data_IF_275438305228
#
_entry.id   IF_275438305228
#
_cell.length_a   1.000
_cell.length_b   1.000
_cell.length_c   1.000
_cell.angle_alpha   90.00
_cell.angle_beta   90.00
_cell.angle_gamma   90.00
#
_symmetry.space_group_name_H-M   'P 1'
#
loop_
_entity.id
_entity.type
_entity.pdbx_description
1 polymer ?
#
# COMPACT_ATOMS: atom_id res chain seq x y z
N UNK A 1 17.78 -11.87 -15.85
CA UNK A 1 16.74 -11.69 -14.41
C UNK A 1 17.30 -12.55 -13.45
N UNK A 2 17.20 -13.35 -13.61
CA UNK A 2 17.48 -14.57 -12.50
C UNK A 2 18.44 -14.30 -11.43
N UNK A 3 19.70 -13.70 -11.49
CA UNK A 3 20.62 -13.01 -10.39
C UNK A 3 20.46 -12.04 -10.14
N UNK A 4 18.95 -10.77 -10.55
CA UNK A 4 19.23 -9.81 -10.42
C UNK A 4 18.80 -9.20 -9.27
N UNK A 5 19.80 -8.07 -8.38
CA UNK A 5 19.25 -7.74 -7.03
C UNK A 5 18.15 -7.20 -6.88
N UNK A 6 16.65 -7.74 -5.94
CA UNK A 6 15.94 -6.99 -5.98
C UNK A 6 14.95 -6.71 -4.78
N UNK A 7 14.36 -5.58 -4.50
CA UNK A 7 14.29 -5.18 -2.68
C UNK A 7 12.73 -5.83 -2.78
N UNK A 8 13.02 -6.72 -1.56
CA UNK A 8 11.61 -7.33 -1.40
C UNK A 8 10.88 -7.27 -0.26
N UNK A 9 9.72 -6.77 0.44
CA UNK A 9 8.73 -6.69 1.57
C UNK A 9 8.93 -7.87 2.42
N UNK A 10 9.48 -8.38 3.52
CA UNK A 10 9.07 -9.40 4.48
C UNK A 10 7.75 -9.51 5.34
N UNK A 11 7.02 -10.17 5.73
CA UNK A 11 6.02 -10.29 6.70
C UNK A 11 5.54 -11.07 7.18
N UNK A 12 5.32 -11.22 8.36
CA UNK A 12 4.91 -12.92 9.12
C UNK A 12 3.67 -13.48 8.47
N UNK A 13 2.66 -12.29 8.35
CA UNK A 13 1.58 -12.64 8.40
C UNK A 13 0.64 -11.92 6.88
N UNK A 14 1.88 -11.21 5.99
CA UNK A 14 1.09 -10.54 4.66
C UNK A 14 0.75 -9.07 4.65
N UNK A 15 0.33 -8.48 5.65
CA UNK A 15 0.32 -7.16 6.40
C UNK A 15 1.21 -6.26 5.95
N UNK A 16 1.83 -5.39 5.39
CA UNK A 16 2.57 -4.70 5.33
C UNK A 16 1.81 -3.75 5.79
N UNK A 17 2.64 -2.52 6.17
CA UNK A 17 2.20 -1.08 6.55
C UNK A 17 0.72 -0.73 7.16
N UNK A 18 0.64 -1.96 8.15
CA UNK A 18 -0.57 -2.08 9.07
C UNK A 18 -0.68 -2.01 10.10
N UNK A 19 -1.67 -1.95 10.83
CA UNK A 19 -1.68 -2.69 12.32
C UNK A 19 -1.36 -4.12 13.02
N UNK A 20 -0.69 -4.21 14.03
CA UNK A 20 -0.27 -4.76 14.58
C UNK A 20 0.01 -4.85 16.31
N UNK A 21 -0.54 -5.93 16.91
CA UNK A 21 -0.29 -5.94 18.20
C UNK A 21 1.15 -6.75 19.14
N UNK A 22 2.23 -6.09 19.94
CA UNK A 22 2.93 -6.65 20.34
C UNK A 22 2.81 -6.26 21.70
N UNK A 23 2.82 -7.20 22.93
CA UNK A 23 2.50 -7.37 23.73
C UNK A 23 1.46 -6.54 24.70
N UNK A 24 0.94 -6.37 23.61
CA UNK A 24 -0.83 -5.95 24.72
C UNK A 24 -0.91 -4.27 23.89
N UNK A 25 0.52 -4.09 23.09
CA UNK A 25 0.34 -2.57 22.44
C UNK A 25 -0.02 -2.55 21.10
N UNK A 26 -0.55 -1.69 20.91
CA UNK A 26 -1.19 -1.73 18.92
C UNK A 26 0.23 -0.73 18.36
N UNK A 27 0.91 -1.69 17.29
CA UNK A 27 2.05 -0.43 17.04
C UNK A 27 1.52 -0.38 15.00
N UNK A 28 1.79 0.57 14.64
CA UNK A 28 1.81 0.87 13.08
C UNK A 28 3.41 -0.15 12.51
N UNK A 29 3.08 -1.41 11.79
CA UNK A 29 4.47 -2.18 11.74
C UNK A 29 4.58 -2.14 10.02
N UNK A 30 5.81 -1.78 9.71
CA UNK A 30 6.26 -1.15 8.51
C UNK A 30 6.96 -2.92 8.72
N UNK A 31 7.23 -3.74 6.81
CA UNK A 31 8.04 -4.76 6.73
C UNK A 31 9.24 -4.98 6.73
N UNK A 32 9.78 -6.07 7.10
CA UNK A 32 11.05 -6.07 7.05
C UNK A 32 11.66 -6.00 5.41
N UNK A 33 12.50 -4.67 4.99
CA UNK A 33 13.02 -5.06 3.47
C UNK A 33 14.73 -6.17 3.25
N UNK A 34 14.14 -6.93 2.26
CA UNK A 34 15.31 -7.26 1.92
C UNK A 34 16.02 -7.32 0.49
N UNK A 35 17.03 -7.09 0.40
CA UNK A 35 17.89 -7.23 -1.19
C UNK A 35 17.86 -8.88 -1.28
N UNK A 36 17.20 -9.73 -2.30
CA UNK A 36 17.33 -10.45 -2.94
C UNK A 36 17.60 -11.00 -4.47
N UNK A 37 18.49 -12.11 -4.72
CA UNK A 37 17.97 -12.32 -6.23
C UNK A 37 16.39 -12.56 -6.60
N UNK A 38 16.27 -12.33 -8.10
CA UNK A 38 14.97 -12.54 -8.24
C UNK A 38 14.44 -14.15 -8.06
N UNK A 39 15.57 -14.85 -8.78
CA UNK A 39 15.47 -16.21 -8.31
C UNK A 39 14.83 -16.70 -7.43
N UNK A 40 15.33 -16.32 -6.20
CA UNK A 40 14.94 -17.06 -4.95
C UNK A 40 13.76 -15.99 -4.77
N UNK A 41 13.48 -14.80 -5.08
CA UNK A 41 11.73 -14.17 -4.47
C UNK A 41 10.76 -15.48 -5.60
N UNK A 42 11.23 -15.70 -6.97
CA UNK A 42 10.14 -16.28 -7.77
C UNK A 42 10.16 -17.34 -7.21
N UNK A 43 11.08 -18.32 -6.42
CA UNK A 43 10.98 -19.99 -5.36
C UNK A 43 10.38 -19.50 -4.46
N UNK A 44 10.98 -18.50 -3.49
CA UNK A 44 9.88 -18.14 -2.50
C UNK A 44 8.08 -17.65 -2.42
N UNK A 45 8.04 -17.03 -3.69
CA UNK A 45 7.03 -17.19 -4.66
C UNK A 45 5.91 -17.98 -4.79
N UNK A 46 6.57 -19.14 -5.92
CA UNK A 46 6.21 -20.23 -5.94
C UNK A 46 5.61 -21.51 -5.10
N UNK A 47 6.54 -21.45 -4.06
CA UNK A 47 6.92 -22.43 -3.33
C UNK A 47 5.93 -22.04 -2.06
N UNK A 48 5.41 -20.82 -2.12
CA UNK A 48 4.70 -20.12 -0.86
C UNK A 48 5.70 -19.47 -0.05
N UNK A 49 6.76 -19.79 0.21
CA UNK A 49 7.40 -19.12 1.73
C UNK A 49 6.86 -18.56 2.64
N UNK A 50 7.46 -18.65 3.63
CA UNK A 50 7.48 -17.95 5.34
C UNK A 50 8.95 -16.87 5.53
N UNK A 51 8.86 -15.78 5.57
CA UNK A 51 7.60 -15.35 6.35
C UNK A 51 7.04 -14.88 4.25
N UNK A 52 5.86 -13.54 4.29
CA UNK A 52 5.70 -13.51 3.16
C UNK A 52 5.97 -12.18 2.33
N UNK A 53 6.44 -12.41 0.86
CA UNK A 53 7.61 -11.69 0.08
C UNK A 53 6.61 -10.92 -0.71
N UNK A 54 6.58 -10.03 -1.08
CA UNK A 54 6.06 -8.87 -1.85
C UNK A 54 7.50 -7.45 -2.47
N UNK A 55 7.44 -7.50 -3.77
CA UNK A 55 7.78 -6.29 -4.36
C UNK A 55 7.05 -5.32 -4.69
N UNK A 56 7.03 -4.05 -3.38
CA UNK A 56 6.08 -3.23 -2.72
C UNK A 56 6.74 -1.76 -3.16
N UNK A 57 8.08 -1.81 -3.51
CA UNK A 57 8.85 -0.27 -2.92
C UNK A 57 8.12 1.08 -3.96
N UNK A 58 7.50 1.67 -3.72
CA UNK A 58 6.39 2.51 -3.96
C UNK A 58 7.74 3.45 -4.26
N UNK A 59 8.80 3.81 -4.44
CA UNK A 59 9.77 4.73 -5.05
C UNK A 59 10.43 4.52 -6.41
N UNK A 60 9.80 4.78 -7.66
CA UNK A 60 10.29 4.30 -8.70
C UNK A 60 10.77 3.47 -9.15
N UNK A 61 10.71 2.01 -8.42
CA UNK A 61 10.90 1.14 -8.52
C UNK A 61 10.83 0.37 -10.21
N UNK A 62 10.07 0.89 -10.82
CA UNK A 62 10.36 0.49 -12.10
C UNK A 62 10.79 1.09 -13.05
N UNK A 63 11.32 2.22 -12.69
CA UNK A 63 12.39 2.54 -13.68
C UNK A 63 13.71 2.72 -12.94
N UNK A 64 14.15 2.62 -11.28
CA UNK A 64 15.27 2.43 -11.28
C UNK A 64 15.50 0.59 -10.97
N UNK A 65 14.77 0.09 -10.65
CA UNK A 65 14.76 -1.33 -10.37
C UNK A 65 14.72 -2.48 -11.39
N UNK A 66 13.44 -1.73 -12.14
CA UNK A 66 13.62 -2.84 -13.55
C UNK A 66 13.56 -2.00 -14.80
N UNK A 67 14.11 -1.17 -15.43
CA UNK A 67 14.19 -0.31 -16.18
C UNK A 67 13.97 -1.72 -17.63
N UNK A 68 14.58 -2.51 -18.14
CA UNK A 68 14.39 -3.41 -18.86
C UNK A 68 12.95 -3.95 -19.17
N UNK A 69 12.28 -3.48 -18.25
CA UNK A 69 10.59 -3.81 -18.30
C UNK A 69 9.80 -2.37 -19.37
N UNK A 70 10.92 -1.45 -19.36
CA UNK A 70 10.25 -0.37 -19.91
C UNK A 70 9.92 -0.45 -21.64
N UNK A 71 10.79 -1.03 -22.03
CA UNK A 71 10.54 -1.70 -23.66
C UNK A 71 8.86 -3.01 -23.87
N UNK A 72 8.88 -2.88 -22.73
CA UNK A 72 7.51 -3.87 -22.62
C UNK A 72 6.07 -3.00 -22.55
N UNK A 73 5.95 -2.04 -22.04
CA UNK A 73 5.23 -0.55 -21.60
C UNK A 73 5.14 0.12 -23.14
N UNK A 74 4.17 0.46 -23.40
CA UNK A 74 3.99 1.39 -24.60
C UNK A 74 3.53 2.91 -23.35
N UNK A 75 4.44 3.48 -23.29
CA UNK A 75 4.50 4.78 -23.16
C UNK A 75 2.79 5.89 -23.97
N UNK A 76 2.33 5.69 -24.85
CA UNK A 76 1.14 6.28 -24.94
C UNK A 76 0.61 5.60 -24.45
N UNK A 77 0.02 4.78 -23.79
CA UNK A 77 -1.05 4.08 -22.72
C UNK A 77 -1.36 5.33 -22.17
N UNK A 78 -0.30 6.10 -22.06
CA UNK A 78 -0.13 7.38 -20.68
C UNK A 78 -1.05 8.40 -21.31
N UNK A 79 -1.11 8.19 -22.55
CA UNK A 79 -1.59 9.68 -22.97
C UNK A 79 -2.51 10.18 -22.61
N UNK A 80 -3.77 9.72 -21.74
CA UNK A 80 -4.94 10.46 -21.78
C UNK A 80 -4.53 10.95 -20.21
N UNK A 81 -3.99 10.41 -19.35
CA UNK A 81 -3.88 11.02 -18.23
C UNK A 81 -2.63 12.06 -17.85
N UNK A 82 -2.11 11.81 -18.89
CA UNK A 82 -0.44 12.88 -19.31
C UNK A 82 -1.46 14.46 -19.12
N UNK A 83 -2.40 14.28 -20.25
CA UNK A 83 -3.07 15.00 -21.46
C UNK A 83 -4.49 16.09 -20.10
N UNK A 84 -4.76 14.72 -19.18
CA UNK A 84 -5.62 15.11 -18.30
C UNK A 84 -5.16 16.00 -17.05
N UNK A 85 -4.17 15.59 -16.71
CA UNK A 85 -3.71 16.11 -15.58
C UNK A 85 -2.81 16.90 -15.89
N UNK A 86 -2.08 17.38 -17.13
CA UNK A 86 -1.16 18.43 -17.88
C UNK A 86 0.39 18.07 -17.07
N UNK A 87 0.47 16.82 -16.82
CA UNK A 87 1.61 16.28 -16.04
C UNK A 87 2.19 14.81 -16.30
N UNK A 88 3.81 15.22 -16.31
CA UNK A 88 4.22 13.61 -16.66
C UNK A 88 4.18 12.75 -14.96
N UNK A 89 3.86 11.50 -14.85
CA UNK A 89 3.91 10.39 -13.54
C UNK A 89 5.05 10.94 -12.77
N UNK A 90 5.31 11.38 -11.15
CA UNK A 90 6.26 11.20 -10.29
C UNK A 90 6.49 10.30 -10.22
N UNK A 91 5.72 9.29 -10.13
CA UNK A 91 5.85 7.67 -9.74
C UNK A 91 5.76 7.00 -10.76
N UNK A 92 6.96 5.81 -11.25
CA UNK A 92 6.29 4.47 -11.86
C UNK A 92 6.68 3.22 -11.08
N UNK A 93 5.70 2.57 -10.66
CA UNK A 93 6.11 1.55 -9.77
C UNK A 93 5.84 0.30 -10.29
N UNK A 94 6.20 -0.97 -9.86
CA UNK A 94 6.09 -2.25 -10.09
C UNK A 94 6.23 -3.03 -9.25
N UNK A 95 5.04 -4.41 -9.15
CA UNK A 95 4.28 -4.88 -8.02
C UNK A 95 4.43 -5.99 -8.41
N UNK A 96 5.11 -7.25 -7.13
CA UNK A 96 4.76 -8.92 -7.80
C UNK A 96 4.72 -9.41 -6.36
N UNK A 97 3.75 -9.97 -6.35
CA UNK A 97 3.49 -10.84 -5.02
C UNK A 97 2.47 -12.04 -4.91
N UNK A 98 2.07 -12.37 -4.20
CA UNK A 98 0.36 -13.59 -3.75
C UNK A 98 -0.10 -12.92 -3.09
N UNK A 99 -1.05 -14.07 -2.99
CA UNK A 99 -2.41 -13.55 -2.19
C UNK A 99 -2.52 -13.22 -0.75
N UNK A 100 -1.50 -13.19 0.24
CA UNK A 100 -1.38 -13.31 1.44
C UNK A 100 -0.85 -12.07 1.46
N UNK A 101 -0.14 -11.54 0.74
CA UNK A 101 0.07 -10.09 0.73
C UNK A 101 -0.97 -8.77 0.82
N UNK A 102 -1.23 -8.26 1.61
CA UNK A 102 -2.16 -7.22 1.66
C UNK A 102 -1.97 -5.91 2.22
N UNK A 103 -2.57 -5.00 0.93
CA UNK A 103 -1.98 -3.12 1.34
C UNK A 103 -3.04 -2.79 2.42
N UNK A 104 -2.65 -2.51 3.70
CA UNK A 104 -3.96 -2.12 4.80
C UNK A 104 -4.67 -0.87 4.42
N UNK A 105 -6.16 -0.71 4.30
CA UNK A 105 -6.79 0.62 4.61
C UNK A 105 -5.56 2.04 4.31
N UNK A 106 -5.60 2.74 3.61
CA UNK A 106 -5.06 3.85 3.27
C UNK A 106 -5.55 4.75 2.08
N UNK A 107 -4.85 5.94 2.55
CA UNK A 107 -5.11 7.05 1.10
C UNK A 107 -3.58 8.07 0.76
N UNK A 108 -3.36 8.20 -0.58
CA UNK A 108 -2.53 8.86 -1.20
C UNK A 108 -2.41 10.05 -1.72
N UNK A 109 -2.22 11.12 -1.60
CA UNK A 109 -2.55 12.51 -2.29
C UNK A 109 -1.95 12.39 -3.48
N UNK A 110 -1.99 11.27 -4.43
CA UNK A 110 -1.46 11.02 -5.99
C UNK A 110 -3.28 10.49 -6.50
N UNK A 111 -2.75 11.19 -7.69
CA UNK A 111 -4.23 10.40 -8.71
C UNK A 111 -2.89 9.34 -9.33
N UNK A 112 -3.79 8.07 -9.27
CA UNK A 112 -3.34 6.58 -9.23
C UNK A 112 -4.14 6.11 -10.38
N UNK A 113 -2.87 5.51 -11.67
CA UNK A 113 -3.28 4.87 -12.37
C UNK A 113 -2.77 3.19 -12.48
N UNK A 114 -3.65 2.75 -12.01
CA UNK A 114 -3.52 0.97 -11.62
C UNK A 114 -3.53 0.26 -12.61
N UNK A 115 -3.14 -0.61 -13.13
CA UNK A 115 -3.06 -1.36 -14.26
C UNK A 115 -2.28 -2.74 -13.35
N UNK A 116 -3.27 -4.19 -13.99
CA UNK A 116 -2.97 -5.13 -13.76
C UNK A 116 -2.79 -5.85 -15.25
N UNK A 117 -1.45 -6.42 -14.94
CA UNK A 117 -0.73 -6.79 -16.12
C UNK A 117 -1.16 -8.48 -16.02
N UNK A 118 -1.13 -9.15 -14.82
CA UNK A 118 -1.50 -10.78 -15.03
C UNK A 118 -1.88 -11.07 -13.54
N UNK A 119 -2.86 -12.14 -13.24
CA UNK A 119 -3.93 -12.23 -12.05
C UNK A 119 -5.04 -11.38 -11.92
N UNK A 120 -5.45 -10.78 -10.52
CA UNK A 120 -6.37 -10.18 -10.24
C UNK A 120 -5.82 -9.17 -8.90
N UNK A 121 -6.31 -8.19 -8.65
CA UNK A 121 -6.61 -6.92 -7.77
C UNK A 121 -8.23 -6.82 -7.14
N UNK A 122 -8.08 -6.64 -5.94
CA UNK A 122 -9.57 -6.47 -5.39
C UNK A 122 -9.49 -5.49 -4.36
N UNK A 123 -10.02 -4.27 -4.92
CA UNK A 123 -10.59 -3.15 -4.09
C UNK A 123 -11.13 -2.86 -3.35
N UNK A 124 -11.18 -2.38 -1.98
CA UNK A 124 -12.34 -1.71 -1.03
C UNK A 124 -12.02 -0.33 -1.35
N UNK A 125 -12.83 0.31 -1.85
CA UNK A 125 -12.77 1.86 -1.72
C UNK A 125 -13.60 2.93 -1.44
N UNK A 126 -12.99 3.69 -0.37
CA UNK A 126 -14.11 4.48 0.56
C UNK A 126 -13.77 6.03 0.25
N UNK A 127 -15.05 6.51 -0.50
CA UNK A 127 -14.87 8.26 -0.66
C UNK A 127 -14.15 8.92 0.26
N UNK A 128 -13.37 10.24 -0.12
CA UNK A 128 -13.06 11.33 1.12
C UNK A 128 -13.98 11.59 1.60
N UNK A 129 -14.95 12.00 1.12
CA UNK A 129 -16.52 12.50 2.07
C UNK A 129 -16.55 11.48 3.24
N UNK A 130 -16.05 10.28 3.14
CA UNK A 130 -16.46 9.18 4.33
C UNK A 130 -15.67 9.60 5.39
N UNK A 131 -14.51 10.47 5.18
CA UNK A 131 -13.52 10.17 6.63
C UNK A 131 -13.88 10.14 7.72
N UNK A 132 -15.33 11.24 7.95
CA UNK A 132 -16.29 10.65 9.33
C UNK A 132 -15.96 9.38 9.76
N UNK A 133 -16.64 8.24 9.14
CA UNK A 133 -16.62 7.00 9.54
C UNK A 133 -15.68 5.91 8.93
N UNK A 134 -14.39 6.70 9.00
CA UNK A 134 -13.25 5.81 8.54
C UNK A 134 -12.20 6.26 9.87
N UNK A 135 -12.29 5.36 10.99
CA UNK A 135 -11.65 5.64 12.37
C UNK A 135 -9.52 5.67 12.12
N UNK A 136 -9.47 6.56 12.86
CA UNK A 136 -7.81 6.54 12.45
C UNK A 136 -7.44 7.17 13.98
N UNK A 137 -5.70 6.51 14.24
CA UNK A 137 -5.46 6.78 15.56
C UNK A 137 -4.39 7.11 15.15
N UNK A 138 -3.31 7.59 16.31
CA UNK A 138 -1.84 7.75 16.39
C UNK A 138 -1.18 6.30 16.97
N UNK A 139 -0.52 5.72 16.49
CA UNK A 139 0.37 4.77 16.42
C UNK A 139 1.60 4.53 16.38
N UNK A 140 2.58 4.24 17.40
CA UNK A 140 3.94 3.99 17.53
C UNK A 140 4.47 2.57 16.00
N UNK A 141 5.12 3.62 15.54
CA UNK A 141 5.90 3.09 14.45
C UNK A 141 6.53 1.84 15.27
N UNK A 142 6.80 0.75 14.38
CA UNK A 142 7.41 -0.29 14.19
C UNK A 142 7.73 -1.19 12.68
N UNK A 143 8.57 -1.90 12.96
CA UNK A 143 9.74 -2.81 11.89
C UNK A 143 9.25 -3.89 12.33
N UNK A 144 8.92 -5.10 11.40
CA UNK A 144 9.09 -6.64 11.40
C UNK A 144 10.58 -6.91 11.34
N UNK A 145 10.92 -7.58 11.88
CA UNK A 145 12.89 -8.03 12.17
C UNK A 145 12.58 -9.29 12.43
N UNK A 146 13.55 -10.27 11.20
CA UNK A 146 13.97 -11.78 10.95
C UNK A 146 15.10 -11.85 12.53
N UNK A 147 14.38 -12.25 13.41
CA UNK A 147 15.69 -13.03 14.73
C UNK A 147 16.92 -14.04 13.91
N UNK A 148 17.69 -14.11 15.04
CA UNK A 148 18.49 -15.38 14.42
C UNK A 148 17.82 -16.81 14.78
N UNK A 149 16.90 -17.01 15.23
CA UNK A 149 15.78 -18.24 15.41
C UNK A 149 14.94 -17.97 13.70
N UNK A 150 15.06 -16.87 12.87
CA UNK A 150 14.34 -16.89 12.16
C UNK A 150 12.35 -16.29 12.16
N UNK A 151 12.63 -15.99 13.19
CA UNK A 151 11.17 -15.99 13.63
C UNK A 151 11.25 -14.51 13.09
N UNK A 152 10.08 -13.31 12.54
CA UNK A 152 9.78 -11.89 12.79
C UNK A 152 9.27 -11.47 14.05
N UNK A 153 9.98 -10.33 15.07
CA UNK A 153 9.98 -9.88 15.87
C UNK A 153 9.20 -8.34 15.50
N UNK A 154 8.74 -7.42 16.10
CA UNK A 154 8.40 -6.16 16.27
C UNK A 154 9.72 -5.44 17.04
N UNK A 155 9.88 -4.65 16.35
CA UNK A 155 10.84 -3.58 16.51
C UNK A 155 10.42 -2.29 16.17
N UNK A 156 9.77 -1.76 17.92
CA UNK A 156 9.87 -0.14 17.95
C UNK A 156 10.85 1.01 17.68
N UNK A 157 10.65 2.04 17.14
CA UNK A 157 11.22 2.59 15.92
C UNK A 157 11.35 4.66 16.90
N UNK A 158 12.41 4.82 17.00
CA UNK A 158 12.76 6.19 17.62
C UNK A 158 12.97 6.78 17.02
N UNK A 159 13.08 8.54 16.96
CA UNK A 159 13.62 9.08 17.13
C UNK A 159 15.12 9.22 17.58
N UNK A 160 16.35 10.12 16.58
CA UNK A 160 18.00 10.37 17.29
C UNK A 160 17.69 10.28 18.31
N UNK A 161 16.89 11.27 18.94
CA UNK A 161 16.26 11.62 20.92
C UNK A 161 15.81 10.89 21.01
N UNK A 162 15.56 9.45 20.95
CA UNK A 162 15.03 8.28 21.55
C UNK A 162 13.80 8.68 21.58
N UNK A 163 13.08 8.92 21.37
CA UNK A 163 11.61 9.62 21.09
C UNK A 163 10.52 8.59 20.33
N UNK A 164 9.45 7.65 20.96
CA UNK A 164 8.53 6.87 19.73
C UNK A 164 8.20 7.87 18.68
N UNK A 165 8.86 7.20 17.02
CA UNK A 165 7.87 7.57 16.18
C UNK A 165 6.62 7.37 16.52
N UNK A 166 5.70 8.17 15.66
CA UNK A 166 4.28 8.00 16.24
C UNK A 166 3.93 8.76 14.62
N UNK A 167 3.08 7.94 14.15
CA UNK A 167 1.95 8.20 13.44
C UNK A 167 0.26 8.04 13.17
N UNK A 168 -0.55 8.81 12.37
CA UNK A 168 -1.85 8.75 12.08
C UNK A 168 -2.09 7.36 11.04
N UNK A 169 -3.03 6.37 11.53
CA UNK A 169 -3.30 5.02 10.88
C UNK A 169 -4.52 5.09 10.83
N UNK A 170 -5.08 4.17 9.43
CA UNK A 170 -6.54 3.41 9.85
C UNK A 170 -6.82 2.64 10.71
N UNK A 171 -7.45 2.84 11.43
CA UNK A 171 -7.51 1.73 12.73
C UNK A 171 -8.40 0.51 12.73
N UNK A 172 -8.84 0.52 11.28
CA UNK A 172 -10.21 -0.97 10.52
C UNK A 172 -9.45 -1.80 9.78
N UNK A 173 -9.66 -2.77 9.71
CA UNK A 173 -9.59 -3.68 8.80
C UNK A 173 -10.84 -4.19 8.31
N UNK A 174 -10.99 -3.23 6.86
CA UNK A 174 -12.15 -3.84 6.13
C UNK A 174 -13.05 -5.12 5.96
N UNK A 175 -12.27 -6.22 6.07
CA UNK A 175 -12.28 -7.32 5.86
C UNK A 175 -12.84 -8.12 7.02
N UNK A 176 -12.65 -7.66 8.41
CA UNK A 176 -12.82 -7.77 9.92
C UNK A 176 -12.79 -6.86 10.40
N UNK A 177 -14.07 -5.88 9.97
CA UNK A 177 -14.50 -4.86 10.97
C UNK A 177 -15.00 -5.00 12.08
N UNK A 178 -14.39 -4.40 13.52
CA UNK A 178 -14.69 -4.09 14.38
C UNK A 178 -15.53 -3.17 14.56
N UNK A 179 -17.23 -3.10 14.73
CA UNK A 179 -18.23 -2.43 14.77
C UNK A 179 -18.76 -2.59 16.11
N UNK A 180 -18.11 -2.88 17.68
CA UNK A 180 -18.43 -2.57 18.94
C UNK A 180 -17.29 -1.62 19.20
N UNK A 181 -15.86 -1.50 18.51
CA UNK A 181 -15.46 -0.54 18.95
C UNK A 181 -15.27 0.59 17.78
N UNK A 182 -15.79 0.26 16.04
CA UNK A 182 -15.79 1.16 15.44
C UNK A 182 -17.05 1.30 14.81
N UNK A 183 -18.13 1.40 15.59
CA UNK A 183 -19.64 1.54 15.14
C UNK A 183 -19.98 2.56 14.01
N UNK A 184 -19.16 3.69 13.68
CA UNK A 184 -19.84 4.36 12.74
C UNK A 184 -19.27 4.17 11.25
N UNK A 185 -18.17 3.12 11.22
CA UNK A 185 -17.64 2.57 10.27
C UNK A 185 -18.87 1.65 9.28
N UNK A 186 -20.27 1.37 10.01
CA UNK A 186 -21.08 0.58 9.21
C UNK A 186 -22.00 1.80 8.31
N UNK A 187 -22.04 3.02 8.95
CA UNK A 187 -22.22 4.15 7.90
C UNK A 187 -21.27 4.24 6.34
N UNK A 188 -20.37 3.92 6.80
CA UNK A 188 -19.06 3.99 5.12
C UNK A 188 -19.87 3.11 3.79
N UNK A 189 -19.71 4.33 2.97
CA UNK A 189 -19.99 4.25 1.50
C UNK A 189 -19.01 3.29 1.36
N UNK A 190 -18.95 1.94 0.85
CA UNK A 190 -17.94 0.91 0.01
C UNK A 190 -18.35 0.37 -1.22
N UNK A 191 -17.03 0.80 -2.13
CA UNK A 191 -17.42 0.36 -3.26
C UNK A 191 -16.11 -1.07 -3.43
N UNK A 192 -16.35 -2.34 -3.97
CA UNK A 192 -15.85 -3.32 -3.95
C UNK A 192 -15.45 -3.68 -5.43
N UNK A 193 -14.28 -3.42 -6.29
CA UNK A 193 -13.81 -3.52 -7.42
C UNK A 193 -12.97 -5.19 -7.83
N UNK A 194 -13.09 -5.23 -8.50
CA UNK A 194 -11.77 -6.35 -9.00
C UNK A 194 -11.55 -5.89 -10.22
N UNK A 195 -10.26 -5.74 -10.55
CA UNK A 195 -9.48 -5.70 -11.40
C UNK A 195 -8.67 -6.64 -12.22
N UNK A 196 -9.09 -7.48 -13.10
CA UNK A 196 -8.36 -7.99 -14.27
C UNK A 196 -7.11 -8.23 -15.22
N UNK A 197 -7.02 -8.84 -16.04
CA UNK A 197 -5.04 -8.30 -16.40
C UNK A 197 -5.96 -7.82 -17.91
N UNK A 198 -5.53 -6.54 -18.19
CA UNK A 198 -5.87 -5.51 -19.19
C UNK A 198 -6.82 -4.12 -18.61
N UNK A 199 -6.96 -4.36 -17.28
CA UNK A 199 -8.09 -3.63 -16.60
C UNK A 199 -7.13 -2.49 -16.24
N UNK A 200 -7.60 -1.35 -16.38
CA UNK A 200 -7.10 0.00 -15.46
C UNK A 200 -8.06 0.21 -14.65
N UNK A 201 -7.77 0.98 -13.57
CA UNK A 201 -8.18 2.10 -12.41
C UNK A 201 -7.71 3.08 -12.63
N UNK A 202 -8.47 4.21 -12.68
CA UNK A 202 -8.27 5.39 -12.19
C UNK A 202 -8.91 5.35 -10.79
N UNK A 203 -7.88 5.57 -9.41
CA UNK A 203 -8.11 5.64 -8.25
C UNK A 203 -7.61 7.22 -8.02
N UNK A 204 -8.65 8.13 -7.43
CA UNK A 204 -8.71 9.52 -7.75
C UNK A 204 -7.86 9.29 -6.23
N UNK A 205 -7.03 10.85 -6.23
CA UNK A 205 -6.51 10.94 -4.83
C UNK A 205 -6.97 10.93 -3.63
N UNK A 206 -6.64 10.72 -2.63
CA UNK A 206 -7.71 10.87 -1.23
C UNK A 206 -8.23 9.90 -1.17
N UNK A 207 -8.57 9.00 -2.07
CA UNK A 207 -9.84 7.72 -2.16
C UNK A 207 -9.07 6.64 -0.99
N UNK A 208 -9.30 6.08 0.41
CA UNK A 208 -9.52 5.24 1.26
C UNK A 208 -9.71 4.35 0.46
N UNK A 209 -8.36 3.11 0.39
CA UNK A 209 -8.27 1.87 -0.13
C UNK A 209 -7.84 0.87 0.48
N UNK A 210 -8.10 -0.12 0.24
CA UNK A 210 -7.56 -1.74 0.78
C UNK A 210 -7.50 -2.12 -0.41
N UNK A 211 -6.17 -3.13 -0.50
CA UNK A 211 -5.73 -3.99 -1.38
C UNK A 211 -5.68 -5.47 -1.13
N UNK A 212 -6.39 -6.58 -1.63
CA UNK A 212 -5.66 -7.76 -1.94
C UNK A 212 -5.31 -8.21 -3.45
N UNK A 213 -4.92 -9.23 -3.61
CA UNK A 213 -4.37 -10.01 -4.88
C UNK A 213 -4.58 -11.32 -4.86
N UNK A 214 -4.13 -11.94 -6.41
CA UNK A 214 -3.99 -13.01 -6.45
C UNK A 214 -2.57 -13.42 -6.32
N UNK A 215 -2.51 -14.93 -6.31
CA UNK A 215 -1.56 -15.81 -6.30
C UNK A 215 -0.66 -15.29 -7.72
N UNK A 216 0.78 -14.75 -7.62
CA UNK A 216 1.26 -14.61 -8.50
C UNK A 216 0.79 -13.22 -9.53
N UNK A 217 0.43 -12.38 -8.97
CA UNK A 217 -0.03 -11.11 -9.25
C UNK A 217 1.07 -10.01 -9.74
N UNK A 218 0.95 -9.34 -11.10
CA UNK A 218 1.78 -8.56 -11.77
C UNK A 218 1.14 -7.16 -11.73
N UNK A 219 1.13 -6.39 -11.38
CA UNK A 219 0.55 -4.92 -11.47
C UNK A 219 1.77 -3.58 -11.52
N UNK A 220 1.05 -2.73 -12.39
CA UNK A 220 2.16 -1.13 -12.60
C UNK A 220 1.17 -0.57 -11.74
N UNK A 221 1.61 0.75 -11.45
CA UNK A 221 0.85 2.08 -11.00
C UNK A 221 1.73 3.36 -11.64
N UNK A 222 0.96 4.25 -11.77
CA UNK A 222 1.65 5.21 -12.62
C UNK A 222 0.79 6.86 -11.02
N UNK A 223 1.84 7.25 -10.28
CA UNK A 223 1.39 8.24 -10.03
C UNK A 223 1.75 9.76 -9.85
N UNK A 224 0.55 10.37 -10.13
CA UNK A 224 0.67 11.78 -10.73
C UNK A 224 0.27 12.72 -9.19
N UNK A 225 1.49 13.66 -8.54
CA UNK A 225 1.29 14.47 -7.47
C UNK A 225 -0.35 15.15 -7.89
N UNK A 226 -1.64 15.15 -6.94
CA UNK A 226 -2.55 15.73 -6.78
C UNK A 226 -2.47 17.58 -6.80
N UNK A 227 -3.27 17.72 -7.34
CA UNK A 227 -3.40 19.29 -7.36
C UNK A 227 -4.40 19.82 -6.06
N UNK A 228 -3.31 20.64 -5.11
CA UNK A 228 -3.73 21.14 -4.15
C UNK A 228 -4.57 21.92 -4.08
N UNK A 229 -5.77 22.17 -4.39
CA UNK A 229 -6.87 23.12 -4.94
C UNK A 229 -7.65 23.14 -3.31
N UNK A 230 -9.00 23.99 -4.19
CA UNK A 230 -10.41 23.60 -3.15
C UNK A 230 -10.56 22.63 -2.09
N UNK A 231 -10.44 21.08 -3.17
CA UNK A 231 -10.89 19.94 -2.88
C UNK A 231 -9.91 19.43 -1.77
N UNK A 232 -9.04 19.95 -1.57
CA UNK A 232 -7.65 19.36 -0.39
C UNK A 232 -8.09 20.32 0.97
N UNK A 233 -8.20 21.27 0.34
CA UNK A 233 -8.54 22.26 1.83
C UNK A 233 -9.82 21.88 2.53
N UNK A 234 -11.35 21.47 1.87
CA UNK A 234 -12.67 21.14 2.14
C UNK A 234 -11.77 19.63 3.05
N UNK A 235 -11.08 18.73 2.30
CA UNK A 235 -10.59 17.85 2.81
C UNK A 235 -9.97 17.77 4.12
N UNK A 236 -9.05 18.57 4.31
CA UNK A 236 -8.10 18.65 5.69
C UNK A 236 -9.33 19.29 6.45
N UNK A 237 -10.41 20.35 5.90
CA UNK A 237 -11.17 21.14 7.50
C UNK A 237 -12.33 19.94 7.37
N UNK A 238 -12.54 18.73 6.90
CA UNK A 238 -13.34 17.79 7.38
C UNK A 238 -12.77 16.75 8.14
N UNK A 239 -11.36 16.72 8.11
CA UNK A 239 -10.76 15.89 8.26
C UNK A 239 -10.12 16.12 9.65
N UNK A 240 -10.09 17.82 9.94
CA UNK A 240 -10.12 18.53 10.95
C UNK A 240 -11.14 18.21 12.13
N UNK A 241 -12.34 18.49 11.26
CA UNK A 241 -13.29 18.84 12.25
C UNK A 241 -14.02 17.08 12.78
N UNK A 242 -13.07 16.15 12.13
CA UNK A 242 -13.37 14.58 13.30
C UNK A 242 -12.29 14.39 13.81
N UNK A 243 -11.42 15.64 13.99
CA UNK A 243 -10.17 14.99 15.18
C UNK A 243 -9.21 14.78 15.07
N UNK A 244 -8.46 14.38 13.34
CA UNK A 244 -7.63 14.45 13.02
C UNK A 244 -6.66 15.25 12.12
N UNK A 245 -5.77 14.78 11.78
CA UNK A 245 -4.26 15.40 11.37
C UNK A 245 -3.85 16.28 12.23
N UNK A 246 -3.87 16.24 13.39
CA UNK A 246 -3.03 16.81 14.33
C UNK A 246 -1.97 16.52 15.49
#
# INVERSE_FOLDING_TARGET
MAYKPVKVALTPNGYADGIAEWKGIEYFVMPEEKIMPMEQFLDNLLNKSTPVNYIQTQNNNLIHDFPELLADIDDSMLNFAKEAFNKSPDAANFWMGDERAVTSMHKDPYENIYIVVSGYKDFILIPPTDVPNVPRKKYQSAIYKTNKNGVMDIEPIFDDNKKPIVLEWVSIDPLKPDLEEYPAYEEAIKYEIRLNPGDILYLPSLWYHHVRQSHKNISLNFWYDMDYDARYCYYKMVEKLCGYGG
#
